data_IF_687954286534
#
_entry.id   IF_687954286534
#
_cell.length_a   1.000
_cell.length_b   1.000
_cell.length_c   1.000
_cell.angle_alpha   90.00
_cell.angle_beta   90.00
_cell.angle_gamma   90.00
#
_symmetry.space_group_name_H-M   'P 1'
#
loop_
_entity.id
_entity.type
_entity.pdbx_description
1 polymer ?
#
# COMPACT_ATOMS: atom_id res chain seq x y z
N UNK A 1 25.56 15.30 -0.84
CA UNK A 1 25.20 16.60 -1.70
C UNK A 1 25.30 17.29 -1.89
N UNK A 2 25.49 17.96 -0.46
CA UNK A 2 26.21 18.87 -0.24
C UNK A 2 26.52 19.16 1.53
N UNK A 3 27.33 19.95 2.11
CA UNK A 3 28.18 19.56 3.20
C UNK A 3 27.45 19.78 4.16
N UNK A 4 25.96 20.16 4.23
CA UNK A 4 25.16 20.11 5.62
C UNK A 4 23.63 19.65 5.27
N UNK A 5 23.84 18.85 3.97
CA UNK A 5 22.51 18.04 3.50
C UNK A 5 22.53 16.50 3.26
N UNK A 6 22.28 16.34 4.01
CA UNK A 6 21.79 14.40 4.25
C UNK A 6 20.60 14.21 3.96
N UNK A 7 20.49 13.06 2.81
CA UNK A 7 18.97 12.35 2.35
C UNK A 7 19.33 11.07 2.36
N UNK A 8 18.24 10.35 2.46
CA UNK A 8 18.47 9.02 2.48
C UNK A 8 18.55 8.04 1.39
N UNK A 9 19.13 7.09 0.75
CA UNK A 9 19.97 6.57 -0.03
C UNK A 9 18.83 5.84 -1.14
N UNK A 10 17.53 5.10 -0.20
CA UNK A 10 16.56 4.36 -0.38
C UNK A 10 15.38 4.85 -0.23
N UNK A 11 15.01 4.77 1.23
CA UNK A 11 13.66 5.09 1.83
C UNK A 11 13.80 6.26 2.24
N UNK A 12 13.07 7.05 1.53
CA UNK A 12 12.73 8.26 2.39
C UNK A 12 11.51 8.77 3.09
N UNK A 13 10.67 7.80 2.82
CA UNK A 13 9.30 7.97 3.47
C UNK A 13 9.10 6.80 4.15
N UNK A 14 8.51 6.58 5.45
CA UNK A 14 7.73 5.93 6.14
C UNK A 14 6.08 5.02 5.48
N UNK A 15 6.81 3.69 5.15
CA UNK A 15 5.51 2.62 4.64
C UNK A 15 5.93 1.21 5.78
N UNK A 16 4.63 1.10 6.01
CA UNK A 16 4.70 0.11 6.59
C UNK A 16 5.00 -0.55 7.70
N UNK A 17 5.12 0.18 8.22
CA UNK A 17 5.67 0.07 9.97
C UNK A 17 4.49 -0.03 11.00
N UNK A 18 4.36 -1.81 11.50
CA UNK A 18 3.22 -2.20 11.72
C UNK A 18 3.02 -1.82 13.14
N UNK A 19 1.61 -1.31 13.76
CA UNK A 19 1.76 -0.99 14.81
C UNK A 19 1.82 -1.35 16.34
N UNK A 20 1.73 -3.07 15.83
CA UNK A 20 1.91 -4.11 16.94
C UNK A 20 3.79 -4.14 17.22
N UNK A 21 4.37 -3.75 16.24
CA UNK A 21 6.05 -3.54 16.03
C UNK A 21 6.04 -2.23 16.67
N UNK A 22 5.68 -1.46 16.80
CA UNK A 22 5.53 0.04 16.98
C UNK A 22 5.60 -0.14 18.68
N UNK A 23 4.64 -0.57 18.85
CA UNK A 23 3.94 -1.10 20.49
C UNK A 23 5.10 -1.96 21.07
N UNK A 24 5.56 -3.24 20.35
CA UNK A 24 6.52 -4.12 21.15
C UNK A 24 7.62 -3.46 21.22
N UNK A 25 8.13 -3.02 20.47
CA UNK A 25 9.45 -2.02 20.44
C UNK A 25 9.28 -0.71 21.75
N UNK A 26 8.11 0.02 21.68
CA UNK A 26 8.59 0.92 22.98
C UNK A 26 8.70 1.95 22.15
N UNK A 27 8.39 1.73 20.68
CA UNK A 27 8.80 3.03 19.61
C UNK A 27 7.98 4.26 19.74
N UNK A 28 8.01 5.30 19.47
CA UNK A 28 7.42 6.95 19.24
C UNK A 28 7.71 7.59 17.79
N UNK A 29 7.32 7.29 17.26
CA UNK A 29 7.74 7.76 15.35
C UNK A 29 7.40 9.17 15.54
N UNK A 30 8.17 10.37 15.81
CA UNK A 30 8.34 11.24 15.68
C UNK A 30 8.18 11.76 14.14
N UNK A 31 7.11 12.34 14.09
CA UNK A 31 6.19 12.90 12.45
C UNK A 31 6.48 13.90 12.53
N UNK A 32 7.27 14.31 11.38
CA UNK A 32 7.42 15.66 10.34
C UNK A 32 6.04 15.76 9.12
N UNK A 33 5.47 14.62 9.30
CA UNK A 33 4.27 14.95 8.33
C UNK A 33 3.47 13.24 8.14
N UNK A 34 2.38 12.66 8.90
CA UNK A 34 1.96 12.17 9.36
C UNK A 34 1.01 11.50 7.84
N UNK A 35 0.75 12.05 7.06
CA UNK A 35 -0.10 12.10 5.75
C UNK A 35 0.62 13.01 4.73
N UNK A 36 0.77 12.41 3.69
CA UNK A 36 1.54 13.19 2.76
C UNK A 36 0.28 13.07 1.09
N UNK A 37 0.79 14.15 0.22
CA UNK A 37 -0.40 13.90 -0.80
C UNK A 37 0.39 13.73 -1.26
N UNK A 38 0.47 13.02 -2.71
CA UNK A 38 0.87 12.44 -3.66
C UNK A 38 0.76 13.60 -5.17
N UNK A 39 1.79 13.95 -5.71
CA UNK A 39 1.42 15.03 -6.87
C UNK A 39 2.29 14.66 -8.27
N UNK A 40 1.53 13.99 -9.06
CA UNK A 40 1.48 13.99 -10.39
C UNK A 40 2.30 15.26 -11.30
N UNK A 41 3.44 15.27 -11.86
CA UNK A 41 3.46 16.12 -12.71
C UNK A 41 3.34 16.04 -13.93
N UNK A 42 2.78 16.87 -15.07
CA UNK A 42 1.82 17.25 -15.94
C UNK A 42 2.56 17.85 -17.17
N UNK A 43 2.58 17.82 -18.33
CA UNK A 43 3.51 18.79 -19.24
C UNK A 43 2.91 20.17 -19.15
N UNK A 44 1.36 19.95 -19.06
CA UNK A 44 0.65 21.43 -18.99
C UNK A 44 0.43 21.95 -18.14
N UNK A 45 1.13 21.76 -16.63
CA UNK A 45 0.90 21.89 -15.24
C UNK A 45 -0.38 22.11 -15.07
N UNK A 46 -1.44 21.56 -15.45
CA UNK A 46 -2.05 20.98 -14.84
C UNK A 46 -2.14 19.44 -13.52
N UNK A 47 -1.36 19.85 -12.70
CA UNK A 47 -0.84 18.31 -11.61
C UNK A 47 -2.02 17.60 -11.36
N UNK A 48 -1.84 16.48 -11.37
CA UNK A 48 -2.75 15.37 -10.35
C UNK A 48 -2.44 15.59 -9.19
N UNK A 49 -3.29 15.75 -8.13
CA UNK A 49 -2.89 15.43 -6.74
C UNK A 49 -3.85 14.86 -5.98
N UNK A 50 -3.63 13.95 -5.24
CA UNK A 50 -4.52 12.65 -4.45
C UNK A 50 -3.60 12.39 -3.05
N UNK A 51 -4.97 12.37 -1.96
CA UNK A 51 -4.57 11.67 -1.02
C UNK A 51 -5.63 11.13 -0.55
N UNK A 52 -5.84 9.76 -0.26
CA UNK A 52 -6.77 8.86 0.14
C UNK A 52 -7.91 8.97 -0.81
N UNK A 53 -9.03 8.82 -0.64
CA UNK A 53 -10.08 9.20 -1.62
C UNK A 53 -10.35 10.65 -2.40
N UNK A 54 -9.88 11.80 -2.00
CA UNK A 54 -9.70 13.21 -2.03
C UNK A 54 -8.55 13.62 -3.58
N UNK A 55 -9.41 13.10 -4.49
CA UNK A 55 -8.33 13.77 -6.21
C UNK A 55 -8.60 15.23 -6.83
N UNK A 56 -7.67 15.53 -7.21
CA UNK A 56 -7.80 16.87 -7.97
C UNK A 56 -6.91 16.94 -9.43
N UNK A 57 -6.83 17.86 -10.63
CA UNK A 57 -6.78 17.71 -11.49
C UNK A 57 -6.94 16.95 -12.55
N UNK A 58 -7.76 16.25 -12.23
CA UNK A 58 -8.51 15.39 -13.21
C UNK A 58 -9.79 15.94 -13.50
N UNK A 59 -10.30 15.25 -14.76
CA UNK A 59 -11.70 15.55 -15.46
C UNK A 59 -12.70 14.76 -14.75
N UNK A 60 -14.48 15.43 -14.66
CA UNK A 60 -15.22 14.87 -13.51
C UNK A 60 -15.02 12.94 -13.90
N UNK A 61 -15.04 12.57 -14.41
CA UNK A 61 -15.30 10.51 -15.00
C UNK A 61 -14.10 10.06 -14.26
N UNK A 62 -12.97 10.69 -14.40
CA UNK A 62 -11.66 10.26 -13.78
C UNK A 62 -11.74 10.51 -11.99
N UNK A 63 -12.27 11.33 -11.75
CA UNK A 63 -12.40 11.67 -10.20
C UNK A 63 -13.70 10.75 -9.64
N UNK A 64 -14.48 10.39 -10.54
CA UNK A 64 -15.77 9.08 -9.86
C UNK A 64 -15.16 8.03 -9.80
N UNK A 65 -14.71 7.51 -10.81
CA UNK A 65 -13.87 6.37 -11.41
C UNK A 65 -12.64 6.48 -10.18
N UNK A 66 -12.05 7.20 -9.44
CA UNK A 66 -10.97 7.12 -8.83
C UNK A 66 -11.59 7.20 -7.28
N UNK A 67 -12.52 7.42 -6.93
CA UNK A 67 -13.29 7.50 -5.96
C UNK A 67 -13.71 6.38 -5.35
N UNK A 68 -14.31 5.47 -6.56
CA UNK A 68 -14.62 4.17 -6.48
C UNK A 68 -14.07 2.61 -6.70
N UNK A 69 -12.91 3.18 -7.19
CA UNK A 69 -11.67 2.18 -7.13
C UNK A 69 -10.81 2.51 -6.09
N UNK A 70 -10.64 3.61 -5.32
CA UNK A 70 -9.94 3.51 -3.66
C UNK A 70 -10.88 2.84 -2.63
N UNK A 71 -12.06 2.98 -2.59
CA UNK A 71 -12.69 2.61 -2.00
C UNK A 71 -12.83 1.03 -2.25
N UNK A 72 -13.19 0.51 -2.75
CA UNK A 72 -13.09 -1.07 -3.16
C UNK A 72 -11.55 -1.45 -2.97
N UNK A 73 -10.37 -0.76 -3.44
CA UNK A 73 -8.94 -1.32 -3.30
C UNK A 73 -8.91 -1.27 -1.68
N UNK A 74 -9.07 -0.08 -0.62
CA UNK A 74 -9.20 -0.01 0.77
C UNK A 74 -10.25 -1.38 1.07
N UNK A 75 -11.24 -1.42 1.13
CA UNK A 75 -11.79 -2.81 1.52
C UNK A 75 -11.20 -3.93 1.56
N UNK A 76 -11.01 -4.22 -0.17
CA UNK A 76 -10.18 -5.24 0.17
C UNK A 76 -8.83 -5.73 0.72
N UNK A 77 -8.30 -4.57 0.75
CA UNK A 77 -6.98 -4.30 1.65
C UNK A 77 -7.12 -4.36 2.55
N UNK A 78 -8.57 -4.36 3.21
CA UNK A 78 -8.49 -4.66 4.95
C UNK A 78 -9.05 -5.70 5.49
N UNK A 79 -8.70 -6.66 4.41
CA UNK A 79 -9.10 -8.25 4.70
C UNK A 79 -7.25 -8.70 4.87
N UNK A 80 -6.60 -8.16 3.76
CA UNK A 80 -5.51 -8.59 3.69
C UNK A 80 -4.50 -8.13 5.06
N UNK A 81 -5.27 -6.89 6.24
CA UNK A 81 -4.21 -6.23 7.07
C UNK A 81 -4.07 -7.46 7.99
N UNK A 82 -5.34 -8.54 8.29
CA UNK A 82 -5.43 -8.97 9.49
C UNK A 82 -4.18 -9.78 8.85
N UNK A 83 -3.66 -10.31 8.24
CA UNK A 83 -2.79 -11.50 7.12
C UNK A 83 -1.19 -10.72 7.74
N UNK A 84 -0.84 -9.29 7.47
CA UNK A 84 0.42 -8.82 7.37
C UNK A 84 1.31 -9.41 8.29
N UNK A 85 0.95 -9.54 10.01
CA UNK A 85 1.68 -10.00 10.98
C UNK A 85 1.44 -11.65 11.04
N UNK A 86 1.28 -12.33 10.12
CA UNK A 86 1.16 -13.45 10.68
C UNK A 86 1.90 -14.78 9.65
N UNK A 87 2.48 -15.38 10.03
CA UNK A 87 3.89 -16.04 8.91
C UNK A 87 2.63 -16.73 7.86
N UNK A 88 2.86 -16.71 6.92
CA UNK A 88 2.29 -17.13 5.69
C UNK A 88 1.94 -18.11 5.65
N UNK A 89 0.80 -18.98 5.57
CA UNK A 89 0.46 -20.55 5.61
C UNK A 89 1.32 -21.27 4.58
N UNK A 90 1.58 -22.55 4.71
CA UNK A 90 2.26 -23.11 3.69
C UNK A 90 1.43 -24.13 2.98
N UNK A 91 0.78 -24.01 1.56
CA UNK A 91 -0.10 -24.70 0.64
C UNK A 91 0.58 -26.20 0.63
N UNK A 92 -0.55 -27.06 0.79
CA UNK A 92 -0.03 -29.17 1.03
C UNK A 92 0.50 -29.09 2.24
N UNK A 93 0.16 -28.85 3.60
CA UNK A 93 0.98 -28.85 4.71
C UNK A 93 -0.13 -29.45 5.56
N UNK A 94 0.20 -30.57 6.24
CA UNK A 94 -0.63 -31.05 7.29
C UNK A 94 -0.62 -30.69 8.24
N UNK A 95 0.01 -29.40 8.53
CA UNK A 95 0.42 -28.64 9.82
C UNK A 95 -1.50 -27.75 10.21
N UNK A 96 -1.58 -27.88 11.30
CA UNK A 96 -2.92 -27.34 11.88
C UNK A 96 -2.66 -26.17 11.95
N UNK A 97 -1.84 -25.39 12.16
CA UNK A 97 -2.13 -23.96 12.41
C UNK A 97 -2.19 -23.55 10.64
N UNK A 98 -1.43 -23.57 9.66
CA UNK A 98 -1.36 -23.74 8.75
C UNK A 98 -2.49 -23.61 8.02
N UNK A 99 -3.66 -25.01 8.02
CA UNK A 99 -4.83 -25.22 7.95
C UNK A 99 -5.69 -24.14 8.49
N UNK A 100 -5.72 -23.63 10.04
CA UNK A 100 -6.99 -23.22 10.10
C UNK A 100 -6.28 -21.60 9.78
N UNK A 101 -5.24 -21.30 9.30
CA UNK A 101 -4.87 -20.09 8.79
C UNK A 101 -5.66 -20.07 7.86
N UNK A 102 -5.70 -20.68 7.11
CA UNK A 102 -6.03 -21.14 5.28
C UNK A 102 -7.38 -20.87 5.26
N UNK A 103 -8.50 -21.61 6.34
CA UNK A 103 -9.54 -21.89 6.34
C UNK A 103 -10.52 -20.50 7.04
N UNK A 104 -9.75 -19.89 8.09
CA UNK A 104 -9.86 -18.55 8.53
C UNK A 104 -10.01 -17.66 7.43
N UNK A 105 -8.49 -17.47 6.76
CA UNK A 105 -8.94 -16.90 4.90
C UNK A 105 -9.93 -17.05 4.04
N UNK A 106 -10.46 -18.30 4.07
CA UNK A 106 -11.50 -18.85 3.21
C UNK A 106 -12.45 -18.45 3.54
N UNK A 107 -13.04 -18.43 4.72
CA UNK A 107 -14.32 -17.97 5.74
C UNK A 107 -14.23 -16.64 5.73
N UNK A 108 -12.96 -15.85 5.80
CA UNK A 108 -13.32 -14.23 6.01
C UNK A 108 -13.45 -13.92 4.50
N UNK A 109 -13.26 -14.67 3.06
CA UNK A 109 -13.20 -13.93 1.86
C UNK A 109 -14.69 -14.59 1.64
N UNK A 110 -15.20 -15.66 2.40
CA UNK A 110 -16.88 -16.16 1.69
C UNK A 110 -17.53 -15.22 2.61
N UNK A 111 -17.19 -14.48 3.77
CA UNK A 111 -18.17 -13.87 4.62
C UNK A 111 -18.26 -11.88 3.50
N UNK A 112 -17.55 -11.82 2.93
CA UNK A 112 -17.61 -10.97 2.03
C UNK A 112 -18.45 -10.72 1.30
N UNK A 113 -19.52 -11.98 0.92
CA UNK A 113 -20.52 -11.85 0.08
C UNK A 113 -20.03 -12.73 -1.19
N UNK A 114 -21.43 -12.84 -2.16
CA UNK A 114 -20.86 -13.45 -3.56
C UNK A 114 -20.57 -12.35 -4.50
N UNK A 115 -20.62 -11.65 -4.53
CA UNK A 115 -20.58 -10.90 -5.40
C UNK A 115 -19.18 -10.26 -5.14
N UNK A 116 -18.68 -9.62 -3.88
CA UNK A 116 -17.64 -9.23 -3.11
C UNK A 116 -16.49 -10.20 -3.68
N UNK A 117 -17.12 -11.35 -3.33
CA UNK A 117 -16.14 -12.85 -3.36
C UNK A 117 -15.38 -12.88 -4.48
N UNK A 118 -16.49 -12.89 -5.63
CA UNK A 118 -16.11 -13.35 -6.52
C UNK A 118 -15.23 -11.91 -7.26
N UNK A 119 -15.57 -10.69 -7.31
CA UNK A 119 -14.77 -9.24 -7.75
C UNK A 119 -13.50 -9.65 -7.28
N UNK A 120 -13.28 -9.91 -5.78
CA UNK A 120 -12.04 -9.97 -5.10
C UNK A 120 -10.81 -11.14 -5.51
N UNK A 121 -11.35 -12.15 -5.94
CA UNK A 121 -10.78 -13.47 -6.85
C UNK A 121 -10.67 -13.20 -7.78
N UNK A 122 -11.22 -12.36 -8.35
CA UNK A 122 -11.39 -12.06 -10.31
C UNK A 122 -9.84 -10.79 -10.05
N UNK A 123 -9.73 -9.74 -9.58
CA UNK A 123 -8.70 -8.46 -9.54
C UNK A 123 -7.52 -9.39 -9.19
N UNK A 124 -7.55 -10.16 -8.13
CA UNK A 124 -6.12 -10.79 -7.20
C UNK A 124 -5.58 -11.36 -8.70
N UNK A 125 -6.00 -12.14 -9.41
CA UNK A 125 -5.25 -12.56 -10.28
C UNK A 125 -5.04 -11.77 -11.84
N UNK A 126 -5.62 -10.19 -11.69
CA UNK A 126 -5.06 -9.81 -12.79
C UNK A 126 -4.14 -8.81 -12.70
N UNK A 127 -3.51 -7.87 -13.89
CA UNK A 127 -2.63 -6.99 -13.82
C UNK A 127 -3.49 -5.76 -13.39
N UNK A 128 -2.80 -5.04 -12.69
CA UNK A 128 -2.86 -3.19 -12.76
C UNK A 128 -3.17 -2.52 -13.74
N UNK A 129 -2.42 -3.07 -15.07
CA UNK A 129 -2.82 -1.95 -16.21
C UNK A 129 -4.12 -2.19 -16.72
N UNK A 130 -4.54 -3.75 -16.47
CA UNK A 130 -5.72 -3.52 -17.42
C UNK A 130 -7.11 -3.33 -16.90
N UNK A 131 -7.24 -3.19 -15.51
CA UNK A 131 -7.79 -2.81 -14.21
C UNK A 131 -7.81 -1.25 -14.54
N UNK A 132 -6.48 -0.56 -14.60
CA UNK A 132 -6.65 1.27 -14.58
C UNK A 132 -7.12 1.17 -16.19
N UNK A 133 -7.10 0.54 -16.85
CA UNK A 133 -7.19 1.11 -18.51
C UNK A 133 -9.22 1.01 -18.82
N UNK A 134 -9.24 -0.37 -18.47
CA UNK A 134 -10.92 -0.24 -18.28
C UNK A 134 -11.54 1.02 -17.77
N UNK A 135 -10.69 1.66 -16.40
CA UNK A 135 -11.70 2.80 -15.25
C UNK A 135 -11.30 4.50 -15.78
N UNK A 136 -9.79 4.65 -16.17
CA UNK A 136 -9.00 5.42 -16.50
C UNK A 136 -9.08 6.39 -17.79
N UNK A 137 -9.40 7.61 -18.21
CA UNK A 137 -8.65 7.92 -19.33
C UNK A 137 -7.51 8.70 -19.41
N UNK A 138 -7.31 9.02 -18.05
CA UNK A 138 -6.12 9.73 -17.91
C UNK A 138 -4.52 9.09 -17.89
N UNK A 139 -3.54 9.22 -18.76
CA UNK A 139 -2.49 8.36 -18.36
C UNK A 139 -1.80 8.90 -17.76
N UNK A 140 -1.82 10.19 -16.88
CA UNK A 140 -0.61 10.10 -15.54
C UNK A 140 -1.31 9.60 -14.55
N UNK A 141 -2.68 9.59 -14.42
CA UNK A 141 -3.12 8.97 -13.23
C UNK A 141 -3.13 7.29 -13.18
N UNK A 142 -2.85 6.52 -14.68
CA UNK A 142 -3.10 5.39 -14.54
C UNK A 142 -1.53 4.81 -14.63
N UNK A 143 -0.39 6.26 -14.61
CA UNK A 143 0.55 5.68 -14.47
C UNK A 143 0.91 5.64 -13.06
N UNK A 144 0.75 6.59 -12.36
CA UNK A 144 0.81 7.11 -11.05
C UNK A 144 0.26 5.79 -10.20
N UNK A 145 -0.97 5.32 -10.27
CA UNK A 145 -1.49 4.39 -9.74
C UNK A 145 -0.80 2.74 -9.96
N UNK A 146 -0.39 2.94 -11.17
CA UNK A 146 0.20 1.55 -11.54
C UNK A 146 2.25 1.17 -10.74
N UNK A 147 2.39 2.71 -10.25
CA UNK A 147 3.45 2.68 -9.88
C UNK A 147 3.80 1.52 -8.06
N UNK A 148 2.31 2.09 -7.61
CA UNK A 148 2.13 1.73 -6.38
C UNK A 148 1.47 -0.09 -6.24
N UNK A 149 1.64 -0.40 -7.60
CA UNK A 149 1.59 -1.94 -7.91
C UNK A 149 2.67 -2.77 -8.10
N UNK A 150 3.81 -1.67 -8.48
CA UNK A 150 5.15 -2.91 -9.02
C UNK A 150 6.52 -2.02 -8.37
N UNK A 151 5.76 -1.21 -7.34
CA UNK A 151 7.31 -0.56 -6.99
C UNK A 151 7.88 -1.30 -6.08
N UNK A 152 9.03 -1.92 -5.81
CA UNK A 152 10.30 -2.88 -4.99
C UNK A 152 9.77 -4.42 -5.37
N UNK A 153 9.51 -4.03 -6.61
CA UNK A 153 8.87 -5.74 -7.52
C UNK A 153 10.17 -5.75 -8.87
N UNK A 154 10.26 -7.24 -9.37
CA UNK A 154 10.74 -7.08 -10.95
C UNK A 154 9.17 -6.47 -11.76
N UNK A 155 8.37 -6.66 -11.35
CA UNK A 155 7.14 -6.94 -12.34
C UNK A 155 6.77 -5.50 -12.88
N UNK A 156 6.45 -5.52 -14.00
CA UNK A 156 6.07 -4.30 -14.50
C UNK A 156 4.09 -4.38 -14.95
N UNK A 157 3.60 -3.19 -14.80
CA UNK A 157 2.31 -2.68 -14.64
C UNK A 157 1.21 -4.36 -15.33
N UNK A 158 1.78 -4.86 -16.60
CA UNK A 158 1.07 -5.85 -17.53
C UNK A 158 1.49 -7.45 -16.39
N UNK A 159 1.94 -7.34 -15.61
CA UNK A 159 2.60 -8.43 -15.20
C UNK A 159 1.30 -9.17 -14.17
N UNK A 160 0.80 -10.42 -14.50
CA UNK A 160 -0.17 -10.67 -13.34
C UNK A 160 -0.18 -10.52 -11.84
N UNK A 161 -0.66 -10.51 -11.13
CA UNK A 161 -0.82 -10.46 -9.80
C UNK A 161 -0.63 -9.06 -9.23
N UNK A 162 -0.21 -8.24 -9.96
CA UNK A 162 -0.02 -6.63 -9.97
C UNK A 162 -1.11 -6.16 -9.29
N UNK A 163 -2.06 -6.26 -9.06
CA UNK A 163 -3.33 -6.00 -7.91
C UNK A 163 -3.17 -6.22 -6.64
N UNK A 164 -2.60 -7.50 -6.31
CA UNK A 164 -2.49 -8.38 -5.16
C UNK A 164 -0.91 -7.18 -4.48
N UNK A 165 0.24 -6.97 -5.27
CA UNK A 165 0.96 -6.07 -4.48
C UNK A 165 0.13 -4.51 -4.56
N UNK A 166 -0.62 -4.50 -5.23
CA UNK A 166 -0.79 -2.91 -4.93
C UNK A 166 -2.02 -3.22 -3.46
N UNK A 167 -3.05 -3.94 -3.57
CA UNK A 167 -3.58 -4.22 -2.05
C UNK A 167 -2.63 -4.43 -1.04
N UNK A 168 -2.06 -5.28 -1.46
CA UNK A 168 -0.72 -5.63 -0.19
C UNK A 168 0.22 -4.38 0.47
N UNK A 169 0.28 -3.45 -0.60
CA UNK A 169 0.91 -1.96 -0.82
C UNK A 169 -0.14 -1.02 0.14
N UNK A 170 -1.72 -1.05 0.24
CA UNK A 170 -2.51 -0.52 0.80
C UNK A 170 -2.73 -0.61 2.20
N UNK A 171 -2.54 -2.31 2.21
CA UNK A 171 -2.85 -2.98 3.75
C UNK A 171 -1.76 -2.43 4.87
N UNK A 172 -0.58 -2.30 4.29
CA UNK A 172 0.49 -1.60 4.75
C UNK A 172 0.35 -0.42 5.31
N UNK A 173 -0.13 0.53 4.53
CA UNK A 173 0.06 2.09 4.71
C UNK A 173 -0.69 2.29 5.98
N UNK A 174 -1.86 1.67 6.85
CA UNK A 174 -2.42 1.92 7.27
C UNK A 174 -2.98 3.06 7.59
N UNK A 175 -3.11 3.46 6.44
CA UNK A 175 -3.83 4.96 5.94
C UNK A 175 -3.16 5.72 5.20
N UNK A 176 -1.79 6.00 5.66
CA UNK A 176 -1.13 7.33 5.07
C UNK A 176 0.29 7.09 4.48
N UNK A 177 1.36 7.62 3.52
CA UNK A 177 1.92 7.91 3.59
C UNK A 177 2.70 8.78 4.53
N UNK A 178 3.80 8.48 5.32
CA UNK A 178 4.27 9.12 6.68
C UNK A 178 5.68 10.08 6.76
N UNK A 179 6.54 11.05 7.06
CA UNK A 179 7.40 11.61 6.74
C UNK A 179 8.33 11.54 8.49
N UNK A 180 8.94 10.98 9.03
CA UNK A 180 9.90 10.78 9.88
C UNK A 180 10.38 12.26 10.51
N UNK A 181 10.89 13.05 11.82
CA UNK A 181 11.78 14.14 12.00
C UNK A 181 13.36 13.53 11.87
N UNK A 182 13.92 14.17 10.70
CA UNK A 182 15.02 13.66 10.76
C UNK A 182 15.75 12.43 10.08
N UNK A 183 14.51 12.50 8.66
CA UNK A 183 14.18 11.17 7.61
C UNK A 183 14.33 9.74 8.87
N UNK A 184 14.60 9.08 7.72
CA UNK A 184 14.15 7.15 8.02
C UNK A 184 15.83 7.21 8.71
N UNK A 185 16.62 8.29 8.86
CA UNK A 185 17.83 7.92 9.68
C UNK A 185 17.59 8.35 11.27
N UNK A 186 16.58 9.32 11.36
CA UNK A 186 16.26 9.44 12.62
C UNK A 186 15.16 8.18 13.29
N UNK A 187 14.19 7.78 12.80
CA UNK A 187 13.74 6.08 13.44
C UNK A 187 14.74 5.03 13.63
N UNK A 188 16.12 4.70 12.79
CA UNK A 188 16.98 4.13 12.84
C UNK A 188 18.22 4.35 14.22
N UNK A 189 18.09 6.06 14.14
CA UNK A 189 18.65 5.96 16.11
C UNK A 189 17.79 5.60 16.89
N UNK A 190 16.67 5.72 17.17
CA UNK A 190 15.77 4.94 17.78
C UNK A 190 15.68 3.53 17.97
N UNK A 191 15.62 3.30 17.01
CA UNK A 191 15.52 1.81 17.29
C UNK A 191 16.75 1.17 17.78
N UNK A 192 18.26 1.84 17.41
CA UNK A 192 19.49 1.69 17.91
C UNK A 192 19.32 2.07 19.42
N UNK A 193 19.07 2.77 20.02
CA UNK A 193 19.04 3.46 21.16
C UNK A 193 18.40 2.28 22.17
N UNK A 194 17.50 1.86 21.72
CA UNK A 194 16.64 0.64 21.98
C UNK A 194 16.95 -1.04 22.16
N UNK A 195 17.73 -0.91 21.12
CA UNK A 195 18.62 -2.32 21.20
C UNK A 195 19.97 -2.00 22.15
N UNK A 196 20.51 -0.92 22.39
CA UNK A 196 21.30 -1.15 23.33
C UNK A 196 21.17 -0.54 25.05
N UNK A 197 20.42 0.02 24.67
CA UNK A 197 19.37 0.06 25.99
C UNK A 197 18.54 -1.16 26.90
N UNK A 198 18.66 -2.79 26.28
CA UNK A 198 17.96 -3.67 26.68
C UNK A 198 19.36 -4.46 26.95
#
# INVERSE_FOLDING_TARGET
FADDFSVSACAHLLFQLQPDVIKDLGIEPDYSKKSMKTIVLTEDGNHIRYQGKNISGVNEEDKKNYIEFHNRMVRFSDLLKTYLNKRPPRLGTKNTKDLMTLAKLGFDIRRMGKSEMREFLRLIGMNIYDELDERFVNPYLKGALSTDAVLGTHLGPRSPNTILTYLYRLAGLHGDVSSIQGGMGGLMNQLKSIAEGS
#
